data_IF_797590030356
#
_entry.id   IF_797590030356
#
_cell.length_a   1.000
_cell.length_b   1.000
_cell.length_c   1.000
_cell.angle_alpha   90.00
_cell.angle_beta   90.00
_cell.angle_gamma   90.00
#
_symmetry.space_group_name_H-M   'P 1'
#
loop_
_entity.id
_entity.type
_entity.pdbx_description
1 polymer ?
#
# COMPACT_ATOMS: atom_id res chain seq x y z
N UNK A 1 66.48 5.48 7.90
CA UNK A 1 65.64 4.90 7.19
C UNK A 1 64.55 4.16 7.38
N UNK A 2 63.23 4.91 7.63
CA UNK A 2 62.34 4.70 8.12
C UNK A 2 61.11 4.18 6.95
N UNK A 3 60.81 2.42 7.32
CA UNK A 3 59.29 2.09 6.57
C UNK A 3 58.06 3.06 7.44
N UNK A 4 57.62 3.59 6.66
CA UNK A 4 56.05 3.84 6.76
C UNK A 4 55.35 2.56 6.48
N UNK A 5 54.45 1.91 6.98
CA UNK A 5 53.78 0.74 7.21
C UNK A 5 52.21 1.60 7.17
N UNK A 6 51.87 1.62 5.64
CA UNK A 6 50.79 2.23 5.39
C UNK A 6 49.76 1.38 5.77
N UNK A 7 48.92 0.77 6.53
CA UNK A 7 47.78 0.64 7.59
C UNK A 7 46.51 0.72 6.76
N UNK A 8 46.27 0.35 5.89
CA UNK A 8 45.09 0.44 4.83
C UNK A 8 43.76 0.00 5.99
N UNK A 9 43.38 1.06 6.13
CA UNK A 9 41.94 0.84 7.17
C UNK A 9 40.82 0.55 6.16
N UNK A 10 40.51 -0.78 5.90
CA UNK A 10 39.14 -1.28 5.26
C UNK A 10 38.26 -0.91 5.96
N UNK A 11 37.59 0.44 5.49
CA UNK A 11 36.42 0.55 6.30
C UNK A 11 35.87 -0.46 5.25
N UNK A 12 34.84 -1.39 6.32
CA UNK A 12 34.15 -2.25 6.19
C UNK A 12 33.00 -1.64 6.61
N UNK A 13 32.22 -1.31 4.65
CA UNK A 13 30.54 -0.68 5.06
C UNK A 13 29.86 -1.81 5.39
N UNK A 14 28.51 -1.23 5.71
CA UNK A 14 27.98 -2.22 6.62
C UNK A 14 26.90 -2.58 5.51
N UNK A 15 26.80 -3.98 5.62
CA UNK A 15 26.68 -4.74 4.13
C UNK A 15 25.23 -4.15 4.35
N UNK A 16 23.61 -4.77 3.47
CA UNK A 16 22.53 -4.33 3.43
C UNK A 16 21.50 -5.09 4.63
N UNK A 17 20.69 -4.64 5.86
CA UNK A 17 20.19 -5.38 6.61
C UNK A 17 20.16 -6.12 6.35
N UNK A 18 20.08 -7.63 6.71
CA UNK A 18 19.11 -8.94 6.48
C UNK A 18 17.98 -9.05 6.20
N UNK A 19 17.14 -8.53 6.67
CA UNK A 19 15.45 -8.45 7.28
C UNK A 19 14.71 -6.85 6.05
N UNK A 20 15.19 -6.52 5.38
CA UNK A 20 14.48 -5.92 4.44
C UNK A 20 13.43 -6.68 3.55
N UNK A 21 13.50 -7.69 3.24
CA UNK A 21 12.66 -8.24 2.03
C UNK A 21 11.19 -8.47 3.49
N UNK A 22 11.77 -9.29 4.37
CA UNK A 22 10.67 -9.83 4.91
C UNK A 22 9.74 -8.66 5.77
N UNK A 23 10.78 -7.29 5.94
CA UNK A 23 9.80 -6.25 6.83
C UNK A 23 8.56 -5.84 5.79
N UNK A 24 9.15 -5.60 4.64
CA UNK A 24 8.09 -4.96 3.33
C UNK A 24 6.96 -5.83 2.84
N UNK A 25 7.22 -7.18 3.09
CA UNK A 25 6.26 -8.27 2.99
C UNK A 25 4.92 -7.92 4.24
N UNK A 26 5.80 -7.87 5.37
CA UNK A 26 4.63 -7.87 6.68
C UNK A 26 3.98 -6.38 6.49
N UNK A 27 4.50 -5.46 6.22
CA UNK A 27 3.67 -3.91 5.86
C UNK A 27 2.89 -4.07 5.16
N UNK A 28 3.56 -4.59 3.92
CA UNK A 28 2.06 -5.20 2.63
C UNK A 28 1.20 -5.93 2.73
N UNK A 29 1.10 -6.71 3.87
CA UNK A 29 0.09 -7.60 4.16
C UNK A 29 -0.64 -6.78 5.25
N UNK A 30 -0.72 -5.86 6.45
CA UNK A 30 -0.77 -4.99 6.97
C UNK A 30 -1.55 -4.24 6.30
N UNK A 31 -1.00 -3.31 5.67
CA UNK A 31 -1.83 -2.37 4.15
C UNK A 31 -3.06 -3.09 3.97
N UNK A 32 -2.70 -4.66 3.39
CA UNK A 32 -4.10 -5.04 2.79
C UNK A 32 -4.94 -4.89 4.13
N UNK A 33 -5.07 -5.37 5.15
CA UNK A 33 -5.54 -6.05 6.01
C UNK A 33 -6.52 -4.72 6.72
N UNK A 34 -5.70 -3.32 6.78
CA UNK A 34 -6.50 -2.20 6.70
C UNK A 34 -7.09 -1.72 5.50
N UNK A 35 -6.63 -1.88 4.67
CA UNK A 35 -7.58 -1.60 3.40
C UNK A 35 -8.99 -2.47 3.12
N UNK A 36 -8.65 -3.59 3.64
CA UNK A 36 -9.90 -4.44 3.86
C UNK A 36 -11.20 -3.79 4.84
N UNK A 37 -10.20 -3.66 6.51
CA UNK A 37 -10.81 -2.70 6.70
C UNK A 37 -11.93 -1.87 6.88
N UNK A 38 -10.96 -0.67 6.42
CA UNK A 38 -11.48 0.37 5.82
C UNK A 38 -13.09 0.30 4.73
N UNK A 39 -12.76 -0.95 3.78
CA UNK A 39 -13.68 -1.10 2.67
C UNK A 39 -15.07 -1.15 3.56
N UNK A 40 -14.96 -2.26 4.47
CA UNK A 40 -15.81 -2.75 5.62
C UNK A 40 -16.36 -1.13 6.11
N UNK A 41 -15.76 -0.99 7.30
CA UNK A 41 -16.40 0.32 7.93
C UNK A 41 -16.63 1.24 6.82
N UNK A 42 -16.57 1.78 5.53
CA UNK A 42 -17.22 2.24 4.93
C UNK A 42 -18.53 2.00 4.43
N UNK A 43 -18.70 0.54 4.22
CA UNK A 43 -19.72 0.19 3.75
C UNK A 43 -20.63 0.28 4.93
N UNK A 44 -20.24 0.13 6.52
CA UNK A 44 -21.33 0.39 7.65
C UNK A 44 -21.55 1.42 7.69
N UNK A 45 -20.82 2.40 7.77
CA UNK A 45 -21.09 3.57 7.96
C UNK A 45 -22.20 3.84 7.00
N UNK A 46 -22.44 4.20 5.95
CA UNK A 46 -23.50 3.72 4.79
C UNK A 46 -24.84 3.38 5.09
N UNK A 47 -24.25 2.27 5.86
CA UNK A 47 -26.00 1.14 6.15
C UNK A 47 -26.43 2.05 7.16
N UNK A 48 -25.69 2.47 8.13
CA UNK A 48 -25.88 3.22 9.51
C UNK A 48 -26.68 4.69 9.06
N UNK A 49 -25.96 5.48 8.14
CA UNK A 49 -27.00 6.65 7.99
C UNK A 49 -28.07 6.18 6.99
N UNK A 50 -27.84 5.43 6.32
CA UNK A 50 -29.69 5.18 5.69
C UNK A 50 -30.29 4.73 6.62
N UNK A 51 -30.32 3.75 7.94
CA UNK A 51 -31.23 3.64 8.64
C UNK A 51 -31.64 4.43 10.16
N UNK A 52 -30.59 5.60 9.92
CA UNK A 52 -30.37 7.25 10.54
C UNK A 52 -31.74 7.78 9.98
N UNK A 53 -31.25 7.94 8.82
CA UNK A 53 -32.12 8.77 7.97
C UNK A 53 -33.56 7.95 7.71
N UNK A 54 -33.38 6.74 7.73
CA UNK A 54 -35.57 6.03 7.91
C UNK A 54 -35.81 6.46 9.36
N UNK A 55 -35.38 6.14 10.47
CA UNK A 55 -35.57 6.77 11.61
C UNK A 55 -36.16 8.07 11.84
N UNK A 56 -35.07 8.82 11.11
CA UNK A 56 -35.68 10.55 11.08
C UNK A 56 -36.99 10.51 10.52
N UNK A 57 -36.79 10.52 9.19
CA UNK A 57 -38.22 10.54 8.20
C UNK A 57 -39.68 9.84 8.87
N UNK A 58 -39.47 8.48 9.70
CA UNK A 58 -40.65 7.94 10.72
C UNK A 58 -41.00 9.03 11.90
N UNK A 59 -39.69 9.75 12.50
CA UNK A 59 -40.23 10.81 13.42
C UNK A 59 -40.90 11.66 12.98
N UNK A 60 -40.35 12.46 11.96
CA UNK A 60 -40.95 13.63 10.96
C UNK A 60 -42.27 13.19 10.35
N UNK A 61 -42.76 12.12 10.16
CA UNK A 61 -44.19 11.68 9.85
C UNK A 61 -44.81 11.62 11.29
N UNK A 62 -44.20 11.34 11.92
CA UNK A 62 -45.40 11.05 13.53
C UNK A 62 -45.51 12.52 13.84
N UNK A 63 -44.77 13.27 13.91
CA UNK A 63 -44.80 15.18 13.60
C UNK A 63 -46.08 15.79 12.67
N UNK A 64 -45.55 14.85 11.85
CA UNK A 64 -46.65 15.82 10.67
C UNK A 64 -48.25 15.15 11.26
N UNK A 65 -48.56 14.29 11.41
CA UNK A 65 -49.56 13.45 12.15
C UNK A 65 -50.52 13.90 13.32
N UNK A 66 -49.42 14.30 14.25
CA UNK A 66 -50.22 15.39 15.18
C UNK A 66 -50.68 16.57 14.95
N UNK A 67 -49.91 17.37 13.82
CA UNK A 67 -50.45 18.57 13.53
C UNK A 67 -51.56 18.70 12.73
N UNK A 68 -51.26 17.08 12.01
CA UNK A 68 -52.88 17.74 10.83
C UNK A 68 -53.73 16.27 11.72
N UNK A 69 -53.85 15.48 12.01
CA UNK A 69 -54.58 14.95 12.33
C UNK A 69 -55.68 15.08 13.85
N UNK A 70 -54.29 16.06 14.72
CA UNK A 70 -54.61 16.05 15.86
C UNK A 70 -54.87 14.95 16.82
N UNK A 71 -53.68 13.54 16.26
CA UNK A 71 -54.09 12.61 16.77
C UNK A 71 -52.23 12.14 17.30
N UNK A 72 -52.98 12.15 18.71
CA UNK A 72 -51.29 11.91 19.88
C UNK A 72 -50.90 10.04 19.53
N UNK A 73 -49.83 9.87 18.96
CA UNK A 73 -49.44 8.65 19.11
C UNK A 73 -48.48 8.20 20.61
N UNK A 74 -48.66 6.67 20.76
CA UNK A 74 -48.50 6.66 22.11
C UNK A 74 -47.15 6.98 22.55
N UNK A 75 -47.43 8.14 23.39
CA UNK A 75 -45.82 8.07 24.04
C UNK A 75 -45.04 7.20 23.96
N UNK A 76 -45.06 6.07 23.87
CA UNK A 76 -44.09 4.97 24.19
C UNK A 76 -43.58 4.97 22.91
N UNK A 77 -44.44 4.95 21.64
CA UNK A 77 -43.64 4.31 20.45
C UNK A 77 -42.99 6.19 19.55
N UNK A 78 -43.02 6.93 19.97
CA UNK A 78 -42.19 8.40 19.79
C UNK A 78 -40.36 8.21 20.95
N UNK A 79 -41.06 7.86 21.88
CA UNK A 79 -39.50 7.67 22.85
C UNK A 79 -38.84 6.50 22.23
N UNK A 80 -39.49 5.67 21.64
CA UNK A 80 -38.79 4.36 21.65
C UNK A 80 -38.21 4.41 20.20
N UNK A 81 -38.58 5.24 19.32
CA UNK A 81 -37.85 5.43 18.10
C UNK A 81 -36.92 6.86 18.03
N UNK A 82 -37.11 7.79 19.47
CA UNK A 82 -36.03 8.76 19.78
C UNK A 82 -34.64 7.94 20.14
N UNK A 83 -34.91 6.98 20.77
CA UNK A 83 -34.00 6.25 21.33
C UNK A 83 -33.35 5.14 20.32
N UNK A 84 -34.04 4.46 19.30
CA UNK A 84 -33.33 4.36 18.40
C UNK A 84 -32.94 4.59 17.38
N UNK A 85 -33.14 6.25 17.52
CA UNK A 85 -32.34 7.65 16.73
C UNK A 85 -31.21 7.31 17.45
N UNK A 86 -31.41 7.85 18.55
CA UNK A 86 -30.13 8.03 19.14
C UNK A 86 -28.88 7.13 19.84
N UNK A 87 -29.34 6.01 19.31
CA UNK A 87 -27.99 4.84 19.42
C UNK A 87 -27.82 4.65 18.16
N UNK A 88 -28.64 4.82 16.98
CA UNK A 88 -27.82 4.85 15.70
C UNK A 88 -27.11 5.96 15.30
N UNK A 89 -26.95 7.07 15.99
CA UNK A 89 -26.37 8.20 16.08
C UNK A 89 -24.96 7.99 16.74
N UNK A 90 -25.46 7.65 18.16
CA UNK A 90 -23.83 6.87 18.71
C UNK A 90 -22.94 5.97 17.99
N UNK A 91 -23.80 5.31 17.49
CA UNK A 91 -23.08 4.06 16.84
C UNK A 91 -22.32 4.40 15.49
N UNK A 92 -23.02 5.11 14.87
CA UNK A 92 -22.47 5.95 13.61
C UNK A 92 -20.88 7.13 13.86
N UNK A 93 -20.86 7.27 15.12
CA UNK A 93 -19.97 8.18 15.47
C UNK A 93 -19.11 7.52 16.06
N UNK A 94 -19.23 6.58 16.51
CA UNK A 94 -17.82 5.38 16.97
C UNK A 94 -17.34 4.62 15.68
N UNK A 95 -17.98 4.04 14.57
CA UNK A 95 -17.79 3.53 13.54
C UNK A 95 -16.94 4.14 12.65
N UNK A 96 -17.58 6.09 12.59
CA UNK A 96 -17.37 7.00 11.78
C UNK A 96 -15.26 7.44 12.62
N UNK A 97 -15.51 7.04 13.48
CA UNK A 97 -13.77 7.26 14.55
C UNK A 97 -13.31 6.62 14.19
N UNK A 98 -13.51 4.98 14.24
CA UNK A 98 -12.64 3.79 13.87
C UNK A 98 -12.19 3.59 11.76
N UNK A 99 -13.09 4.49 11.52
CA UNK A 99 -13.03 4.48 9.91
C UNK A 99 -11.44 5.62 10.02
N UNK A 100 -11.78 6.79 10.66
CA UNK A 100 -10.60 8.00 10.39
C UNK A 100 -9.47 7.69 11.40
N UNK A 101 -9.49 6.56 12.12
CA UNK A 101 -8.38 6.04 12.86
C UNK A 101 -8.24 4.84 11.76
N UNK A 102 -8.54 4.41 11.15
CA UNK A 102 -7.94 3.47 10.06
C UNK A 102 -7.29 4.01 8.36
N UNK A 103 -7.56 5.14 8.69
CA UNK A 103 -7.56 6.07 7.06
C UNK A 103 -6.23 6.46 7.56
N UNK A 104 -5.69 6.89 9.11
CA UNK A 104 -4.62 7.60 9.42
C UNK A 104 -3.65 6.80 9.12
N UNK A 105 -3.94 5.51 9.74
CA UNK A 105 -3.15 4.10 9.90
C UNK A 105 -2.71 4.27 8.79
N UNK A 106 -3.43 3.58 7.54
CA UNK A 106 -3.15 3.31 6.21
C UNK A 106 -2.32 4.54 5.56
N UNK A 107 -2.00 5.91 6.00
CA UNK A 107 -1.33 7.13 5.36
C UNK A 107 0.15 6.55 5.77
N UNK A 108 -0.04 6.26 7.17
CA UNK A 108 1.30 6.48 7.92
C UNK A 108 1.97 4.91 7.49
N UNK A 109 1.44 3.82 7.09
CA UNK A 109 2.34 2.59 6.51
C UNK A 109 2.50 2.77 5.18
N UNK A 110 1.81 3.22 4.47
CA UNK A 110 2.10 3.91 2.86
C UNK A 110 3.16 4.79 3.06
N UNK A 111 3.24 5.99 4.26
CA UNK A 111 4.87 6.54 4.02
C UNK A 111 5.74 5.82 4.42
N UNK A 112 5.74 5.10 5.11
CA UNK A 112 6.73 3.93 5.76
C UNK A 112 7.15 2.74 4.72
N UNK A 113 6.03 2.10 3.95
CA UNK A 113 6.57 1.32 2.60
C UNK A 113 7.09 2.31 1.93
N UNK A 114 7.01 3.26 1.37
CA UNK A 114 7.38 3.87 0.48
C UNK A 114 8.78 4.22 0.64
N UNK A 115 9.37 5.01 2.13
CA UNK A 115 10.46 5.05 2.41
C UNK A 115 11.58 3.68 2.37
N UNK A 116 10.90 2.95 2.51
CA UNK A 116 11.72 1.42 2.36
C UNK A 116 11.69 0.90 1.27
N UNK A 117 11.04 0.94 -0.02
CA UNK A 117 11.34 0.66 -1.09
C UNK A 117 12.17 1.76 -1.93
N UNK A 118 12.32 2.92 -1.10
CA UNK A 118 13.04 3.56 -1.35
C UNK A 118 14.52 3.89 -0.85
N UNK A 119 14.76 3.17 0.33
CA UNK A 119 16.30 2.19 0.73
C UNK A 119 16.48 0.63 -0.38
N UNK A 120 15.76 0.48 -0.21
CA UNK A 120 15.89 -0.95 -1.55
C UNK A 120 16.21 -0.03 -2.96
N UNK A 121 16.09 0.57 -3.18
CA UNK A 121 15.97 0.76 -4.24
C UNK A 121 17.64 1.81 -4.94
N UNK A 122 18.07 2.57 -3.20
CA UNK A 122 19.09 2.93 -3.23
C UNK A 122 20.41 2.21 -2.89
N UNK A 123 19.92 1.18 -1.73
CA UNK A 123 21.17 0.30 -1.54
C UNK A 123 21.44 -0.92 -2.83
N UNK A 124 20.50 -0.84 -4.00
CA UNK A 124 20.71 -1.31 -5.20
C UNK A 124 21.94 -0.63 -5.67
N UNK A 125 23.09 -1.48 -5.97
CA UNK A 125 24.39 -0.91 -6.57
C UNK A 125 24.39 -1.68 -8.23
N UNK A 126 24.43 -0.63 -9.07
CA UNK A 126 24.93 -0.68 -10.47
C UNK A 126 25.81 -1.53 -10.73
N UNK A 127 26.92 -2.30 -9.63
CA UNK A 127 28.14 -3.21 -9.96
C UNK A 127 27.31 -4.95 -9.38
N UNK A 128 26.44 -4.86 -8.35
CA UNK A 128 25.20 -5.94 -9.07
C UNK A 128 24.29 -6.46 -10.27
N UNK A 129 24.54 -5.12 -10.67
CA UNK A 129 23.43 -5.39 -12.25
C UNK A 129 23.99 -6.86 -12.73
N UNK A 130 22.95 -7.27 -12.88
CA UNK A 130 23.39 -8.90 -13.85
C UNK A 130 23.56 -7.89 -15.35
N UNK A 131 25.34 -8.40 -15.54
CA UNK A 131 25.17 -7.46 -17.07
C UNK A 131 24.34 -8.45 -17.96
N UNK A 132 23.89 -8.18 -19.18
CA UNK A 132 22.75 -8.66 -19.54
C UNK A 132 23.16 -8.55 -21.38
N UNK A 133 23.22 -9.81 -21.63
CA UNK A 133 23.43 -9.46 -23.62
C UNK A 133 22.36 -8.74 -24.08
N UNK A 134 22.48 -7.82 -25.17
CA UNK A 134 21.07 -7.30 -26.07
C UNK A 134 20.56 -8.79 -26.64
N UNK A 135 19.16 -9.05 -26.77
CA UNK A 135 18.78 -10.23 -27.25
C UNK A 135 18.68 -9.68 -28.84
N UNK A 136 18.79 -7.98 -29.64
CA UNK A 136 19.34 -8.31 -31.18
C UNK A 136 20.72 -7.90 -31.87
N UNK A 137 21.23 -7.33 -30.49
CA UNK A 137 22.46 -7.05 -30.89
C UNK A 137 23.95 -7.81 -30.11
N UNK A 138 23.40 -8.44 -29.01
CA UNK A 138 24.82 -9.18 -28.49
C UNK A 138 25.31 -8.18 -27.59
N UNK A 139 25.47 -6.92 -27.69
CA UNK A 139 25.95 -5.37 -26.74
C UNK A 139 25.90 -6.06 -25.36
N UNK A 140 26.52 -5.91 -24.74
CA UNK A 140 26.71 -6.45 -23.08
C UNK A 140 25.79 -4.80 -22.52
N UNK A 141 24.74 -5.07 -21.71
CA UNK A 141 23.87 -4.42 -20.90
C UNK A 141 23.89 -4.03 -19.70
N UNK A 142 23.76 -3.58 -19.27
CA UNK A 142 23.19 -3.04 -17.50
C UNK A 142 21.97 -2.35 -17.12
N UNK A 143 21.25 -2.77 -16.46
CA UNK A 143 19.34 -2.59 -16.16
C UNK A 143 19.91 -0.77 -15.77
N UNK A 144 19.18 -0.23 -16.62
CA UNK A 144 18.90 1.45 -16.52
C UNK A 144 18.05 1.29 -14.90
N UNK A 145 16.68 0.49 -14.73
CA UNK A 145 16.29 0.33 -13.61
C UNK A 145 16.55 -1.02 -12.86
N UNK A 146 16.21 -1.20 -11.68
CA UNK A 146 15.85 -2.45 -11.11
C UNK A 146 14.67 -2.48 -9.69
N UNK A 147 14.48 -3.78 -9.82
CA UNK A 147 13.23 -3.72 -8.65
C UNK A 147 13.48 -4.61 -8.43
N UNK A 148 12.91 -5.48 -7.04
CA UNK A 148 12.84 -6.44 -6.25
C UNK A 148 11.26 -7.17 -6.91
N UNK A 149 11.29 -8.80 -7.57
CA UNK A 149 10.28 -9.24 -8.19
C UNK A 149 10.07 -10.48 -6.95
N UNK A 150 9.70 -10.72 -5.71
CA UNK A 150 9.50 -11.18 -4.64
C UNK A 150 9.78 -12.69 -4.82
N UNK A 151 10.31 -13.76 -3.67
CA UNK A 151 11.02 -14.81 -3.83
C UNK A 151 12.18 -14.48 -3.87
N UNK A 152 13.18 -13.54 -3.43
CA UNK A 152 14.49 -13.33 -3.87
C UNK A 152 14.76 -13.27 -5.36
N UNK A 153 14.13 -13.24 -6.26
CA UNK A 153 14.06 -12.30 -7.70
C UNK A 153 14.39 -11.46 -7.61
N UNK A 154 15.03 -10.78 -8.32
CA UNK A 154 14.86 -9.30 -9.22
C UNK A 154 14.56 -9.56 -10.53
N UNK A 155 14.03 -8.35 -11.09
CA UNK A 155 13.55 -7.40 -12.37
C UNK A 155 14.67 -6.66 -12.50
N UNK A 156 15.30 -6.22 -13.96
CA UNK A 156 15.80 -5.41 -14.38
C UNK A 156 14.87 -4.70 -15.67
N UNK A 157 14.97 -3.52 -15.73
CA UNK A 157 14.62 -2.81 -17.61
C UNK A 157 16.05 -2.54 -17.96
N UNK A 158 16.50 -2.93 -19.32
CA UNK A 158 17.78 -2.52 -20.12
C UNK A 158 16.92 -1.72 -21.35
N UNK A 159 17.43 -0.81 -21.90
CA UNK A 159 17.91 -0.09 -23.04
C UNK A 159 19.46 -0.59 -23.62
N UNK A 160 19.34 -0.90 -24.71
CA UNK A 160 20.92 -1.08 -25.79
C UNK A 160 21.28 -0.01 -26.24
N UNK A 161 22.49 0.26 -25.46
CA UNK A 161 23.36 1.28 -25.74
C UNK A 161 23.90 2.13 -27.04
N UNK A 162 23.61 0.58 -28.01
CA UNK A 162 24.25 0.74 -29.20
C UNK A 162 22.83 1.68 -29.93
N UNK A 163 23.88 3.06 -30.87
CA UNK A 163 22.93 3.86 -31.58
C UNK A 163 21.84 2.86 -32.80
N UNK A 164 22.06 1.63 -32.92
CA UNK A 164 21.29 1.73 -34.49
C UNK A 164 20.54 0.17 -33.62
N UNK A 165 20.57 0.00 -32.88
CA UNK A 165 19.42 -1.00 -32.43
C UNK A 165 18.26 -1.06 -31.33
N UNK A 166 18.06 0.39 -30.81
CA UNK A 166 16.96 0.92 -29.97
C UNK A 166 15.80 -0.10 -29.38
N UNK A 167 16.56 -1.55 -29.21
CA UNK A 167 15.76 -2.80 -28.19
C UNK A 167 16.01 -2.48 -26.57
N UNK A 168 14.36 -2.53 -25.72
CA UNK A 168 14.26 -2.35 -25.13
C UNK A 168 13.81 -4.00 -23.86
N UNK A 169 13.73 -4.71 -22.80
CA UNK A 169 13.58 -5.38 -22.69
C UNK A 169 13.81 -5.44 -20.86
N UNK A 170 13.17 -6.58 -20.21
CA UNK A 170 13.58 -6.93 -18.94
C UNK A 170 13.76 -8.24 -19.14
N UNK A 171 14.53 -8.39 -18.20
CA UNK A 171 15.31 -9.81 -17.62
C UNK A 171 14.80 -9.70 -15.82
N UNK A 172 14.88 -10.97 -15.87
CA UNK A 172 14.49 -11.62 -13.94
C UNK A 172 16.09 -12.56 -13.35
N UNK A 173 16.30 -12.64 -12.84
CA UNK A 173 17.25 -13.17 -11.95
C UNK A 173 17.29 -13.45 -10.43
N UNK A 174 18.14 -14.86 -9.97
CA UNK A 174 17.68 -14.83 -8.94
C UNK A 174 19.50 -15.08 -8.41
N UNK A 175 19.91 -14.94 -6.95
CA UNK A 175 21.47 -15.14 -6.92
C UNK A 175 21.79 -16.65 -7.43
N UNK A 176 22.42 -16.68 -8.72
CA UNK A 176 23.15 -18.26 -9.31
C UNK A 176 22.63 -18.54 -10.01
N UNK A 177 20.93 -17.86 -10.59
CA UNK A 177 20.21 -18.23 -11.75
C UNK A 177 20.59 -17.85 -12.89
N UNK A 178 20.64 -18.54 -14.08
CA UNK A 178 20.63 -17.84 -15.54
C UNK A 178 19.70 -16.76 -15.48
N UNK A 179 19.64 -15.59 -16.19
CA UNK A 179 18.23 -14.61 -16.26
C UNK A 179 17.65 -15.32 -17.25
N UNK A 180 16.77 -15.02 -16.95
CA UNK A 180 15.28 -15.40 -17.94
C UNK A 180 14.67 -13.74 -18.81
N UNK A 181 15.67 -13.89 -19.45
CA UNK A 181 14.92 -12.58 -20.63
C UNK A 181 13.34 -12.38 -20.91
N UNK A 182 12.74 -11.87 -20.77
CA UNK A 182 11.63 -11.76 -21.80
C UNK A 182 11.25 -10.16 -22.57
N UNK A 183 11.16 -10.88 -23.51
CA UNK A 183 11.47 -9.33 -24.91
C UNK A 183 9.68 -9.07 -24.31
N UNK A 184 9.23 -7.84 -23.74
CA UNK A 184 8.14 -7.39 -23.73
C UNK A 184 7.70 -6.57 -24.62
N UNK A 185 7.14 -6.91 -25.25
CA UNK A 185 6.10 -5.43 -25.90
C UNK A 185 5.52 -4.37 -24.92
N UNK A 186 6.40 -3.16 -25.02
CA UNK A 186 5.83 -1.68 -23.73
C UNK A 186 4.36 -1.99 -24.09
#
# INVERSE_FOLDING_TARGET
MSRFVDEGKRTSEPGPPPELPGAIERLTATFRELTDKRDRLEGDVEKLRRRLAEAEGELDQLQLYQLELSWRPPQLAEQRLEQYRDKLRAHLATVTSELDATKASIVEIRAVLVRQYAVAQASWRPAEALTVPCPACGQACVPHRAAAAGRGWRKGWYECPADDCNTAWSARWSGGAHPVVKMGGL
#
